data_IF_335483006894
#
_entry.id   IF_335483006894
#
_cell.length_a   1.000
_cell.length_b   1.000
_cell.length_c   1.000
_cell.angle_alpha   90.00
_cell.angle_beta   90.00
_cell.angle_gamma   90.00
#
_symmetry.space_group_name_H-M   'P 1'
#
loop_
_entity.id
_entity.type
_entity.pdbx_description
1 polymer ?
#
# COMPACT_ATOMS: atom_id res chain seq x y z
N UNK A 1 -25.04 -21.21 6.37
CA UNK A 1 -23.98 -20.64 5.39
C UNK A 1 -22.52 -20.88 5.31
N UNK A 2 -21.53 -21.93 4.46
CA UNK A 2 -20.67 -22.38 4.06
C UNK A 2 -19.88 -21.11 4.53
N UNK A 3 -18.80 -20.99 5.21
CA UNK A 3 -17.91 -19.87 5.11
C UNK A 3 -16.78 -20.47 4.52
N UNK A 4 -17.14 -19.97 2.67
CA UNK A 4 -16.31 -20.30 1.66
C UNK A 4 -14.19 -19.86 2.09
N UNK A 5 -13.96 -21.30 2.06
CA UNK A 5 -12.04 -20.88 3.21
C UNK A 5 -11.38 -20.09 1.89
N UNK A 6 -11.57 -19.27 1.60
CA UNK A 6 -10.73 -18.52 0.19
C UNK A 6 -9.54 -17.84 0.83
N UNK A 7 -9.22 -17.95 2.28
CA UNK A 7 -8.33 -16.95 3.11
C UNK A 7 -7.99 -17.40 3.90
N UNK A 8 -6.49 -17.76 3.95
CA UNK A 8 -5.15 -18.64 4.61
C UNK A 8 -5.74 -17.77 6.25
N UNK A 9 -5.36 -16.57 5.97
CA UNK A 9 -5.40 -15.37 7.43
C UNK A 9 -6.59 -15.02 7.88
N UNK A 10 -7.05 -15.06 9.21
CA UNK A 10 -7.75 -14.38 9.62
C UNK A 10 -7.59 -12.95 9.61
N UNK A 11 -9.39 -12.24 9.69
CA UNK A 11 -9.19 -10.76 9.09
C UNK A 11 -8.28 -10.13 10.30
N UNK A 12 -8.13 -10.17 11.70
CA UNK A 12 -7.40 -9.54 12.39
C UNK A 12 -5.77 -9.69 12.26
N UNK A 13 -5.28 -10.81 11.21
CA UNK A 13 -3.52 -11.28 11.26
C UNK A 13 -3.74 -10.07 9.82
N UNK A 14 -4.69 -10.08 8.60
CA UNK A 14 -4.32 -9.28 7.95
C UNK A 14 -4.42 -7.88 8.40
N UNK A 15 -5.28 -7.40 9.22
CA UNK A 15 -4.96 -5.82 10.10
C UNK A 15 -4.15 -5.70 10.41
N UNK A 16 -3.44 -7.29 11.62
CA UNK A 16 -2.13 -6.82 12.46
C UNK A 16 -0.98 -6.81 10.97
N UNK A 17 -0.94 -7.63 10.43
CA UNK A 17 0.21 -7.16 8.97
C UNK A 17 0.07 -5.56 8.74
N UNK A 18 -1.17 -5.69 8.23
CA UNK A 18 -1.06 -3.90 7.86
C UNK A 18 -0.86 -2.77 8.98
N UNK A 19 -0.49 -3.04 9.91
CA UNK A 19 -0.19 -2.26 10.75
C UNK A 19 1.12 -2.06 10.96
N UNK A 20 1.62 -3.15 10.94
CA UNK A 20 2.99 -3.87 11.03
C UNK A 20 4.07 -2.74 9.80
N UNK A 21 3.31 -2.10 8.93
CA UNK A 21 3.84 -1.69 7.86
C UNK A 21 3.51 -2.79 6.31
N UNK A 22 3.35 -3.81 6.25
CA UNK A 22 3.30 -4.89 4.90
C UNK A 22 2.42 -4.11 4.05
N UNK A 23 2.43 -4.07 2.79
CA UNK A 23 2.09 -3.65 1.58
C UNK A 23 0.62 -4.67 1.52
N UNK A 24 -0.62 -4.17 1.00
CA UNK A 24 -1.74 -5.34 0.82
C UNK A 24 -1.27 -6.18 -0.04
N UNK A 25 -0.05 -6.31 -1.06
CA UNK A 25 0.67 -6.85 -1.98
C UNK A 25 0.93 -8.35 -1.25
N UNK A 26 2.00 -8.15 -0.33
CA UNK A 26 2.32 -8.95 0.47
C UNK A 26 1.37 -9.62 1.41
N UNK A 27 0.45 -8.62 2.10
CA UNK A 27 -0.38 -9.83 3.15
C UNK A 27 -1.59 -10.37 2.11
N UNK A 28 -1.79 -10.11 0.65
CA UNK A 28 -2.46 -10.62 0.12
C UNK A 28 -1.43 -11.89 -0.57
N UNK A 29 -0.50 -11.81 -0.86
CA UNK A 29 0.35 -13.29 -1.08
C UNK A 29 0.49 -14.41 0.31
N UNK A 30 0.36 -13.57 1.34
CA UNK A 30 0.33 -14.18 2.51
C UNK A 30 -1.03 -15.18 3.20
N UNK A 31 -2.00 -14.20 2.41
CA UNK A 31 -3.80 -14.53 2.83
C UNK A 31 -4.22 -15.97 1.94
N UNK A 32 -3.24 -15.85 0.53
CA UNK A 32 -3.82 -16.56 -0.75
C UNK A 32 -4.92 -15.62 -1.64
N UNK A 33 -5.26 -14.53 -1.35
CA UNK A 33 -6.05 -13.40 -1.61
C UNK A 33 -5.37 -11.93 -2.67
N UNK A 34 -6.90 -11.70 -3.27
CA UNK A 34 -6.13 -10.63 -4.24
C UNK A 34 -5.97 -9.57 -2.90
N UNK A 35 -5.04 -8.75 -3.63
CA UNK A 35 -4.78 -7.45 -2.65
C UNK A 35 -6.08 -6.57 -2.68
N UNK A 36 -6.78 -6.63 -3.64
CA UNK A 36 -8.24 -5.87 -3.94
C UNK A 36 -8.95 -6.15 -2.52
N UNK A 37 -8.87 -7.72 -2.51
CA UNK A 37 -9.87 -8.27 -1.41
C UNK A 37 -9.00 -7.96 0.12
N UNK A 38 -8.09 -7.96 0.16
CA UNK A 38 -6.98 -7.33 1.41
C UNK A 38 -8.04 -5.80 1.50
N UNK A 39 -7.59 -4.78 0.79
CA UNK A 39 -8.12 -3.78 0.81
C UNK A 39 -9.71 -3.66 1.26
N UNK A 40 -10.87 -4.73 0.76
CA UNK A 40 -11.78 -4.60 1.19
C UNK A 40 -12.08 -4.94 2.68
N UNK A 41 -11.22 -5.93 2.94
CA UNK A 41 -11.25 -6.00 4.66
C UNK A 41 -11.04 -5.04 5.43
N UNK A 42 -10.00 -4.22 5.16
CA UNK A 42 -9.35 -3.29 5.74
C UNK A 42 -10.36 -1.70 5.57
N UNK A 43 -11.27 -1.95 4.47
CA UNK A 43 -12.45 -0.86 4.70
C UNK A 43 -13.37 -1.19 5.52
N UNK A 44 -13.97 -2.67 5.48
CA UNK A 44 -15.28 -3.08 5.92
C UNK A 44 -14.62 -2.75 7.90
N UNK A 45 -13.58 -2.96 8.28
CA UNK A 45 -13.49 -2.79 9.19
C UNK A 45 -12.82 -1.50 10.08
N UNK A 46 -13.01 -0.64 9.32
CA UNK A 46 -12.37 1.07 9.06
C UNK A 46 -11.05 1.47 9.54
N UNK A 47 -10.21 0.88 8.80
CA UNK A 47 -8.58 0.98 8.81
C UNK A 47 -8.64 1.72 7.81
N UNK A 48 -8.06 2.64 8.14
CA UNK A 48 -7.96 4.07 7.34
C UNK A 48 -6.53 3.76 6.04
N UNK A 49 -6.38 3.42 4.90
CA UNK A 49 -5.36 2.79 3.93
C UNK A 49 -4.61 3.99 4.02
N UNK A 50 -3.39 3.77 3.62
CA UNK A 50 -2.18 4.80 3.63
C UNK A 50 -2.41 5.52 2.29
N UNK A 51 -2.07 7.04 2.77
CA UNK A 51 -2.16 7.78 1.12
C UNK A 51 -1.55 7.50 0.19
N UNK A 52 -2.17 7.28 -1.23
CA UNK A 52 -1.45 7.18 -2.51
C UNK A 52 -0.94 8.61 -3.30
N UNK A 53 0.15 8.43 -3.77
CA UNK A 53 0.72 9.89 -4.45
C UNK A 53 2.19 9.74 -4.44
N UNK A 54 3.07 9.97 -5.14
CA UNK A 54 4.38 10.07 -5.39
C UNK A 54 5.06 11.13 -5.11
N UNK A 55 4.15 12.20 -4.26
CA UNK A 55 4.45 13.33 -3.33
C UNK A 55 5.09 13.23 -2.30
N UNK A 56 6.01 11.96 -1.75
CA UNK A 56 6.37 11.29 -0.73
C UNK A 56 7.67 11.45 -1.25
N UNK A 57 8.26 12.48 -1.82
CA UNK A 57 9.49 12.65 -2.34
C UNK A 57 10.46 12.11 -1.27
N UNK A 58 11.58 11.38 -1.56
CA UNK A 58 11.98 10.53 -0.50
C UNK A 58 13.06 11.80 -0.25
N UNK A 59 13.26 12.65 -1.31
CA UNK A 59 14.51 13.33 -1.39
C UNK A 59 14.13 14.80 -1.93
N UNK A 60 14.43 15.75 -1.42
CA UNK A 60 14.22 17.47 -1.38
C UNK A 60 14.98 17.59 -2.94
N UNK A 61 14.13 18.04 -4.24
CA UNK A 61 14.64 18.18 -5.13
C UNK A 61 15.03 19.75 -5.01
N UNK A 62 16.22 19.68 -5.71
CA UNK A 62 16.76 21.20 -6.26
C UNK A 62 15.79 21.94 -7.54
N UNK A 63 15.12 22.57 -7.27
CA UNK A 63 14.47 23.75 -8.26
C UNK A 63 15.16 24.43 -9.02
N UNK A 64 16.37 24.77 -8.56
CA UNK A 64 16.87 25.73 -9.45
C UNK A 64 17.84 24.92 -10.30
N UNK A 65 17.89 23.62 -10.44
CA UNK A 65 18.88 22.71 -11.26
C UNK A 65 18.15 22.42 -12.20
N UNK A 66 17.11 22.92 -12.53
CA UNK A 66 15.94 23.18 -13.57
C UNK A 66 16.19 24.32 -14.72
N UNK A 67 16.20 25.52 -13.92
CA UNK A 67 16.30 26.78 -14.16
C UNK A 67 17.64 27.14 -15.19
N UNK A 68 18.01 26.10 -15.28
CA UNK A 68 19.69 26.45 -15.74
C UNK A 68 19.62 25.68 -16.95
N UNK A 69 19.25 25.93 -18.25
CA UNK A 69 19.65 25.67 -19.43
C UNK A 69 21.43 25.64 -19.90
N UNK A 70 21.92 25.04 -20.16
CA UNK A 70 23.70 25.23 -20.14
C UNK A 70 23.24 24.94 -21.84
N UNK A 71 23.04 25.97 -21.98
CA UNK A 71 23.54 26.33 -23.78
C UNK A 71 25.08 26.61 -23.68
N UNK A 72 25.63 24.87 -23.92
CA UNK A 72 26.79 24.93 -24.37
C UNK A 72 26.89 25.59 -26.08
N UNK A 73 27.24 26.49 -26.25
CA UNK A 73 27.65 27.34 -27.66
C UNK A 73 29.41 27.21 -27.71
#
# INVERSE_FOLDING_TARGET
>A
MSKNRKCLLSVKDIIAMYKEGYSTSEIGKAAGVTPRYVRIILHANDVPLRPRGSWKRKYQLNQDYFKTWSATI
#
